data_IF_916181274941
#
_entry.id   IF_916181274941
#
_cell.length_a   1.000
_cell.length_b   1.000
_cell.length_c   1.000
_cell.angle_alpha   90.00
_cell.angle_beta   90.00
_cell.angle_gamma   90.00
#
_symmetry.space_group_name_H-M   'P 1'
#
loop_
_entity.id
_entity.type
_entity.pdbx_description
1 polymer ?
#
# COMPACT_ATOMS: atom_id res chain seq x y z
N UNK A 1 -26.22 11.50 15.16
CA UNK A 1 -25.81 11.00 14.20
C UNK A 1 -26.20 12.12 12.83
N UNK A 2 -25.02 12.16 11.92
CA UNK A 2 -25.71 12.64 10.93
C UNK A 2 -24.54 12.09 9.60
N UNK A 3 -25.54 12.22 8.28
CA UNK A 3 -25.41 11.35 6.90
C UNK A 3 -24.43 11.69 6.53
N UNK A 4 -23.34 11.06 6.11
CA UNK A 4 -21.87 11.18 5.51
C UNK A 4 -21.86 10.81 4.13
N UNK A 5 -21.30 10.93 3.58
CA UNK A 5 -20.96 10.27 1.93
C UNK A 5 -19.67 8.92 2.09
N UNK A 6 -20.08 8.40 1.73
CA UNK A 6 -19.29 7.30 1.99
C UNK A 6 -18.87 6.16 0.37
N UNK A 7 -17.62 5.74 0.35
CA UNK A 7 -16.99 4.92 -0.74
C UNK A 7 -16.17 3.66 0.04
N UNK A 8 -16.83 3.09 -0.84
CA UNK A 8 -15.43 1.88 -0.32
C UNK A 8 -15.03 1.62 -1.59
N UNK A 9 -13.67 1.62 -1.57
CA UNK A 9 -12.57 1.94 -3.20
C UNK A 9 -11.86 0.45 -3.18
N UNK A 10 -11.76 -0.16 -3.99
CA UNK A 10 -10.57 -1.04 -4.66
C UNK A 10 -9.90 -0.49 -4.65
N UNK A 11 -8.03 -0.65 -4.18
CA UNK A 11 -7.14 0.09 -5.26
C UNK A 11 -6.09 -0.92 -5.74
N UNK A 12 -5.37 -0.33 -6.67
CA UNK A 12 -4.43 -1.39 -7.49
C UNK A 12 -4.78 -2.00 -8.64
N UNK A 13 -6.35 -2.01 -8.97
CA UNK A 13 -6.92 -2.82 -9.74
C UNK A 13 -8.03 -2.30 -10.19
N UNK A 14 -8.86 -2.95 -11.94
CA UNK A 14 -9.70 -2.02 -12.12
C UNK A 14 -10.79 -2.83 -12.45
N UNK A 15 -10.94 -4.08 -11.65
CA UNK A 15 -11.57 -5.07 -11.49
C UNK A 15 -12.21 -5.09 -10.22
N UNK A 16 -13.53 -4.81 -9.59
CA UNK A 16 -13.80 -4.61 -8.45
C UNK A 16 -14.00 -5.94 -7.86
N UNK A 17 -13.58 -6.14 -6.23
CA UNK A 17 -13.08 -7.07 -5.64
C UNK A 17 -12.21 -7.64 -5.60
N UNK A 18 -11.19 -7.10 -6.76
CA UNK A 18 -9.91 -7.72 -6.86
C UNK A 18 -8.67 -7.04 -6.42
N UNK A 19 -9.09 -5.83 -5.74
CA UNK A 19 -7.71 -5.10 -4.71
C UNK A 19 -7.66 -5.07 -3.43
N UNK A 20 -6.98 -3.87 -2.61
CA UNK A 20 -6.68 -3.94 -1.78
C UNK A 20 -7.97 -2.43 -1.36
N UNK A 21 -9.23 -3.02 -0.15
CA UNK A 21 -10.41 -2.01 -0.32
C UNK A 21 -10.03 -0.92 0.65
N UNK A 22 -10.55 0.04 0.63
CA UNK A 22 -10.50 0.92 1.48
C UNK A 22 -11.30 1.50 1.77
N UNK A 23 -12.22 1.89 2.89
CA UNK A 23 -13.11 2.74 3.37
C UNK A 23 -13.26 4.25 3.55
N UNK A 24 -13.97 4.78 2.73
CA UNK A 24 -13.67 6.27 2.52
C UNK A 24 -14.72 7.18 2.96
N UNK A 25 -15.09 7.69 3.71
CA UNK A 25 -15.77 8.79 4.87
C UNK A 25 -15.77 10.36 4.26
N UNK A 26 -16.38 10.71 3.09
CA UNK A 26 -16.19 12.23 2.84
C UNK A 26 -16.80 12.88 4.23
N UNK A 27 -17.32 14.38 3.73
CA UNK A 27 -17.33 15.61 4.61
C UNK A 27 -17.33 15.27 6.35
N UNK A 28 -15.97 14.38 6.38
CA UNK A 28 -15.76 13.94 8.47
C UNK A 28 -15.83 15.20 9.20
N UNK A 29 -15.85 16.51 8.82
CA UNK A 29 -15.76 17.66 9.84
C UNK A 29 -16.65 17.80 11.03
N UNK A 30 -16.24 17.69 12.05
CA UNK A 30 -17.19 17.60 13.24
C UNK A 30 -16.91 16.06 14.06
N UNK A 31 -16.49 14.83 13.21
CA UNK A 31 -15.96 13.93 13.84
C UNK A 31 -15.38 14.11 14.95
N UNK A 32 -15.11 13.60 16.07
CA UNK A 32 -14.25 13.34 17.17
C UNK A 32 -13.19 11.59 16.29
N UNK A 33 -12.06 11.96 17.42
CA UNK A 33 -11.56 10.37 17.24
C UNK A 33 -11.70 9.03 17.17
N UNK A 34 -12.68 9.64 18.54
CA UNK A 34 -12.65 8.41 18.67
C UNK A 34 -13.93 7.44 17.91
N UNK A 35 -15.27 8.39 17.87
CA UNK A 35 -15.94 7.85 16.40
C UNK A 35 -15.39 7.51 14.95
N UNK A 36 -14.32 8.38 15.38
CA UNK A 36 -13.33 7.86 13.80
C UNK A 36 -12.73 6.21 13.87
N UNK A 37 -12.52 6.08 15.14
CA UNK A 37 -11.81 4.93 15.33
C UNK A 37 -12.58 3.85 15.72
N UNK A 38 -13.86 4.10 15.87
CA UNK A 38 -14.70 2.96 16.61
C UNK A 38 -15.17 2.53 15.57
N UNK A 39 -15.59 3.11 14.44
CA UNK A 39 -16.24 3.26 12.73
C UNK A 39 -15.01 2.27 12.33
N UNK A 40 -13.93 2.70 12.23
CA UNK A 40 -12.68 1.63 11.60
C UNK A 40 -12.61 0.28 12.36
N UNK A 41 -12.68 0.20 13.49
CA UNK A 41 -13.05 -1.04 14.14
C UNK A 41 -14.33 -1.43 13.96
N UNK A 42 -15.25 -1.24 13.31
CA UNK A 42 -15.92 -1.73 13.07
C UNK A 42 -16.33 -2.34 11.40
N UNK A 43 -16.34 -1.79 10.85
CA UNK A 43 -15.79 -1.86 9.09
C UNK A 43 -14.86 -3.08 9.20
N UNK A 44 -13.79 -3.18 10.03
CA UNK A 44 -12.93 -4.12 10.16
C UNK A 44 -12.17 -4.57 8.73
N UNK A 45 -11.74 -3.67 7.79
CA UNK A 45 -10.76 -3.33 6.61
C UNK A 45 -9.08 -3.08 7.53
N UNK A 46 -8.52 -3.34 6.12
CA UNK A 46 -6.76 -2.69 6.76
C UNK A 46 -7.28 -1.05 6.88
N UNK A 47 -7.48 -0.49 6.29
CA UNK A 47 -8.30 1.01 7.10
C UNK A 47 -9.34 2.04 6.56
N UNK A 48 -9.57 2.75 7.54
CA UNK A 48 -10.78 3.62 6.97
C UNK A 48 -10.28 4.78 6.83
N UNK A 49 -10.91 5.94 6.07
CA UNK A 49 -10.15 7.36 6.36
C UNK A 49 -11.80 7.90 6.44
N UNK A 50 -10.58 9.38 6.54
CA UNK A 50 -11.80 10.11 6.92
C UNK A 50 -11.14 11.85 6.34
N UNK A 51 -11.93 12.21 5.43
CA UNK A 51 -11.36 13.19 4.38
C UNK A 51 -12.20 14.93 5.12
N UNK A 52 -11.42 15.13 5.32
CA UNK A 52 -11.76 16.86 6.03
C UNK A 52 -11.25 18.25 4.95
N UNK A 53 -11.48 19.07 5.42
CA UNK A 53 -11.04 20.46 4.90
C UNK A 53 -9.61 20.42 4.89
N UNK A 54 -8.66 20.98 4.04
CA UNK A 54 -7.36 21.38 4.09
C UNK A 54 -7.32 22.25 5.50
N UNK A 55 -6.11 22.12 5.93
CA UNK A 55 -5.80 23.33 7.11
C UNK A 55 -4.37 23.65 6.51
N UNK A 56 -3.29 23.15 5.56
CA UNK A 56 -2.59 23.87 4.83
C UNK A 56 -3.26 24.21 3.54
N UNK A 57 -2.63 26.07 3.48
CA UNK A 57 -3.79 26.74 2.38
C UNK A 57 -3.09 25.83 0.45
N UNK A 58 -1.86 25.06 1.06
CA UNK A 58 -1.61 24.61 -0.68
C UNK A 58 -1.93 22.96 -0.33
N UNK A 59 -2.32 22.56 0.28
CA UNK A 59 -3.62 21.19 0.26
C UNK A 59 -4.93 21.17 -0.24
N UNK A 60 -4.83 20.18 -1.27
CA UNK A 60 -6.55 20.23 -1.39
C UNK A 60 -7.19 19.83 -1.17
N UNK A 61 -6.81 18.32 0.24
CA UNK A 61 -7.92 18.25 1.18
C UNK A 61 -7.01 17.47 2.49
N UNK A 62 -7.46 17.36 3.61
CA UNK A 62 -6.73 17.03 4.72
C UNK A 62 -7.50 15.22 4.91
N UNK A 63 -6.65 14.58 5.21
CA UNK A 63 -6.80 12.51 5.52
C UNK A 63 -6.57 12.56 6.70
N UNK A 64 -7.37 11.60 7.35
CA UNK A 64 -6.93 10.83 8.71
C UNK A 64 -7.24 9.30 8.06
N UNK A 65 -6.18 8.62 8.49
CA UNK A 65 -5.97 7.22 8.05
C UNK A 65 -6.02 6.32 9.64
N UNK A 66 -7.11 5.40 9.52
CA UNK A 66 -7.01 4.34 10.96
C UNK A 66 -7.34 3.13 10.33
N UNK A 67 -6.30 2.48 10.72
CA UNK A 67 -6.73 0.74 10.99
C UNK A 67 -7.59 0.43 12.36
N UNK A 68 -8.19 -0.93 12.71
CA UNK A 68 -8.86 -1.44 13.66
C UNK A 68 -8.50 -0.88 14.86
N UNK A 69 -6.88 -0.82 15.05
CA UNK A 69 -6.45 -0.55 16.16
C UNK A 69 -6.06 0.74 16.80
N UNK A 70 -5.44 1.71 15.24
CA UNK A 70 -4.86 2.84 15.97
C UNK A 70 -4.94 3.84 14.65
N UNK A 71 -4.29 5.15 14.31
CA UNK A 71 -4.41 6.15 13.36
C UNK A 71 -3.33 6.06 12.97
N UNK A 72 -2.80 6.35 11.75
CA UNK A 72 -1.18 6.04 11.06
C UNK A 72 -1.00 7.25 10.35
N UNK A 73 -0.24 7.95 10.50
CA UNK A 73 0.18 8.97 9.79
C UNK A 73 0.17 9.36 7.95
N UNK A 74 0.33 8.09 8.18
CA UNK A 74 0.54 7.92 6.46
C UNK A 74 0.02 6.42 6.26
N UNK A 75 -0.20 6.14 4.95
CA UNK A 75 -0.51 4.66 4.36
C UNK A 75 -0.81 4.68 2.77
N UNK A 76 -0.34 3.71 2.09
CA UNK A 76 -0.37 4.46 0.44
C UNK A 76 -1.41 3.83 -0.55
N UNK A 77 -2.16 2.74 0.21
CA UNK A 77 -3.06 2.41 -0.46
C UNK A 77 -4.28 3.54 -0.15
N UNK A 78 -4.73 3.75 0.77
CA UNK A 78 -5.73 4.40 1.68
C UNK A 78 -5.20 5.67 0.97
N UNK A 79 -4.84 6.54 0.64
CA UNK A 79 -4.06 7.86 0.15
C UNK A 79 -4.72 7.57 -1.61
N UNK A 80 -4.41 6.27 -2.26
CA UNK A 80 -4.81 6.62 -3.20
C UNK A 80 -6.38 5.89 -3.57
N UNK A 81 -6.98 5.63 -2.77
CA UNK A 81 -8.20 5.32 -2.60
C UNK A 81 -9.17 6.54 -1.87
N UNK A 82 -8.54 7.36 -1.29
CA UNK A 82 -9.23 8.59 -0.55
C UNK A 82 -9.18 9.77 -1.40
N UNK A 83 -8.01 9.49 -2.51
CA UNK A 83 -7.99 10.58 -3.67
C UNK A 83 -8.54 10.44 -4.88
N UNK A 84 -9.25 8.92 -5.04
CA UNK A 84 -9.76 8.67 -5.95
C UNK A 84 -11.14 9.16 -5.69
N UNK A 85 -12.16 8.56 -4.03
CA UNK A 85 -12.94 9.21 -3.81
C UNK A 85 -13.39 10.76 -3.83
N UNK A 86 -12.18 11.05 -3.60
CA UNK A 86 -12.37 12.90 -3.82
C UNK A 86 -12.66 13.23 -4.90
N UNK A 87 -11.68 12.69 -6.17
CA UNK A 87 -11.98 13.16 -7.44
C UNK A 87 -13.17 12.71 -7.95
N UNK A 88 -13.90 12.27 -7.63
CA UNK A 88 -15.15 11.23 -7.76
C UNK A 88 -16.39 12.08 -7.22
N UNK A 89 -16.23 12.70 -6.19
CA UNK A 89 -16.95 13.46 -5.75
C UNK A 89 -16.99 14.79 -5.58
N UNK A 90 -16.01 15.41 -7.01
CA UNK A 90 -16.36 16.43 -7.43
C UNK A 90 -15.21 17.27 -7.02
N UNK A 91 -14.24 16.90 -6.28
CA UNK A 91 -12.73 17.70 -6.07
C UNK A 91 -12.22 17.83 -7.02
N UNK A 92 -11.80 19.19 -6.64
CA UNK A 92 -11.13 20.31 -8.06
C UNK A 92 -10.13 20.33 -7.23
N UNK A 93 -8.59 19.81 -7.99
CA UNK A 93 -7.71 20.21 -7.09
C UNK A 93 -6.82 21.31 -8.12
N UNK A 94 -6.17 21.87 -7.46
CA UNK A 94 -5.41 23.49 -7.98
C UNK A 94 -4.36 23.08 -8.98
N UNK A 95 -3.90 22.15 -8.81
CA UNK A 95 -3.02 21.54 -10.26
C UNK A 95 -3.71 20.31 -11.14
N UNK A 96 -4.55 20.49 -12.14
CA UNK A 96 -4.74 19.58 -12.82
C UNK A 96 -4.28 18.55 -12.98
N UNK A 97 -2.66 18.19 -12.50
CA UNK A 97 -1.97 17.29 -12.59
C UNK A 97 -1.62 16.33 -11.25
N UNK A 98 -1.77 16.96 -10.50
CA UNK A 98 -1.31 16.79 -8.83
C UNK A 98 -2.32 16.82 -7.88
N UNK A 99 -2.93 16.13 -7.03
CA UNK A 99 -3.82 16.39 -5.81
C UNK A 99 -2.32 16.52 -4.31
N UNK A 100 -3.02 17.48 -3.93
CA UNK A 100 -2.06 17.77 -2.41
C UNK A 100 -2.79 17.28 -1.74
N UNK A 101 -2.68 16.40 -0.69
CA UNK A 101 -3.37 15.83 0.31
C UNK A 101 -2.33 15.94 1.67
N UNK A 102 -2.77 16.52 2.66
CA UNK A 102 -2.74 16.71 4.04
C UNK A 102 -2.58 15.66 4.83
N UNK A 103 -1.80 15.11 5.43
CA UNK A 103 -1.76 13.76 6.32
C UNK A 103 -1.32 13.88 7.79
N UNK A 104 -0.90 12.99 8.37
CA UNK A 104 -0.12 13.25 9.84
C UNK A 104 1.62 13.20 9.56
N UNK A 105 1.48 12.74 8.25
CA UNK A 105 3.45 12.77 7.53
C UNK A 105 3.56 14.07 6.69
N UNK A 106 2.11 14.88 6.76
CA UNK A 106 2.57 16.08 6.14
C UNK A 106 2.06 16.39 4.86
N UNK A 107 2.28 17.08 4.18
CA UNK A 107 2.46 17.12 2.73
C UNK A 107 2.41 15.78 1.69
N UNK A 108 1.43 15.03 1.02
CA UNK A 108 1.72 14.21 0.60
C UNK A 108 1.32 14.30 -1.07
N UNK A 109 2.29 14.52 -2.04
CA UNK A 109 1.92 14.15 -3.65
C UNK A 109 1.19 13.08 -4.45
N UNK A 110 0.24 13.48 -4.95
CA UNK A 110 -0.42 12.29 -5.48
C UNK A 110 -1.21 12.63 -7.11
N UNK A 111 0.01 12.40 -7.76
CA UNK A 111 0.21 12.08 -9.55
C UNK A 111 -1.20 11.94 -10.13
N UNK A 112 -1.52 12.29 -10.94
CA UNK A 112 -2.74 11.76 -12.19
C UNK A 112 -2.05 11.15 -12.95
N UNK A 113 -2.24 9.52 -13.66
CA UNK A 113 -1.83 8.93 -14.18
C UNK A 113 -2.26 8.49 -15.74
N UNK A 114 -2.06 8.16 -16.56
CA UNK A 114 -2.98 7.40 -17.77
C UNK A 114 -3.38 6.13 -17.12
N UNK A 115 -3.08 5.46 -16.08
CA UNK A 115 -3.58 4.25 -15.87
C UNK A 115 -3.90 4.37 -13.95
N UNK A 116 -4.02 5.40 -13.80
CA UNK A 116 -4.76 5.89 -12.06
C UNK A 116 -4.05 6.71 -11.51
N UNK A 117 -3.69 6.46 -10.11
CA UNK A 117 -2.83 7.44 -9.30
C UNK A 117 -1.85 6.96 -8.97
N UNK A 118 -0.75 7.65 -8.26
CA UNK A 118 0.62 7.44 -7.82
C UNK A 118 0.86 8.04 -6.99
N UNK A 119 1.26 7.96 -5.53
CA UNK A 119 2.14 8.67 -4.61
C UNK A 119 3.87 8.63 -4.83
N UNK A 120 4.63 9.59 -4.51
CA UNK A 120 5.63 9.97 -4.37
C UNK A 120 6.46 8.48 -3.46
N UNK A 121 7.13 7.22 -3.71
CA UNK A 121 7.74 6.46 -2.18
C UNK A 121 8.32 7.26 -1.05
N UNK A 122 7.88 7.22 -0.23
CA UNK A 122 8.54 7.91 0.59
C UNK A 122 9.99 7.42 1.58
N UNK A 123 11.30 8.17 1.77
CA UNK A 123 12.57 7.38 1.92
C UNK A 123 12.33 6.42 2.95
N UNK A 124 13.33 5.94 2.54
CA UNK A 124 13.50 4.38 3.51
C UNK A 124 13.85 5.14 5.26
N UNK A 125 13.32 4.77 6.25
CA UNK A 125 13.96 4.74 7.80
C UNK A 125 15.14 4.07 8.03
N UNK A 126 15.09 2.33 7.28
CA UNK A 126 15.85 1.67 7.38
C UNK A 126 15.81 0.97 6.20
N UNK A 127 17.05 0.77 6.08
CA UNK A 127 18.40 -0.17 4.69
C UNK A 127 19.39 -0.76 4.88
N UNK A 128 19.66 -1.69 4.08
CA UNK A 128 20.91 -2.53 4.05
C UNK A 128 20.91 -3.87 4.77
N UNK A 129 22.13 -4.75 4.86
CA UNK A 129 22.04 -6.02 4.75
C UNK A 129 21.25 -6.59 6.20
N UNK A 130 20.66 -7.23 6.31
CA UNK A 130 19.75 -8.25 7.68
C UNK A 130 21.05 -9.24 8.10
N UNK A 131 21.04 -8.92 9.32
CA UNK A 131 21.93 -10.54 10.08
C UNK A 131 21.78 -11.78 9.50
N UNK A 132 22.62 -12.44 9.77
CA UNK A 132 22.61 -13.81 9.44
C UNK A 132 21.39 -15.10 10.21
N UNK A 133 21.91 -14.95 11.51
CA UNK A 133 20.70 -15.47 12.41
C UNK A 133 19.34 -15.08 12.12
N UNK A 134 18.91 -13.67 11.72
CA UNK A 134 18.06 -12.76 10.92
C UNK A 134 17.24 -13.68 9.42
N UNK A 135 18.13 -13.98 8.97
CA UNK A 135 17.86 -14.54 7.47
C UNK A 135 17.39 -15.81 7.87
N UNK A 136 18.13 -16.74 8.74
CA UNK A 136 17.78 -18.07 8.84
C UNK A 136 16.16 -18.28 9.73
N UNK A 137 16.02 -17.11 10.94
CA UNK A 137 14.84 -17.14 11.16
C UNK A 137 13.54 -17.24 10.17
N UNK A 138 13.85 -16.29 9.66
CA UNK A 138 12.75 -15.76 8.20
C UNK A 138 12.53 -16.95 7.09
N UNK A 139 14.05 -17.77 7.15
CA UNK A 139 13.51 -19.27 6.27
C UNK A 139 12.53 -19.56 7.66
N UNK A 140 13.29 -20.14 8.37
CA UNK A 140 12.36 -21.15 9.07
C UNK A 140 10.68 -20.43 9.32
N UNK A 141 10.40 -19.05 9.27
CA UNK A 141 9.00 -18.98 9.59
C UNK A 141 8.06 -18.94 8.51
N UNK A 142 8.95 -18.66 6.98
CA UNK A 142 8.50 -18.95 5.75
C UNK A 142 8.25 -19.93 5.16
N UNK A 143 9.29 -21.19 6.19
CA UNK A 143 8.90 -22.52 5.55
C UNK A 143 9.79 -22.74 4.65
N UNK A 144 10.84 -22.39 3.97
CA UNK A 144 11.92 -22.77 3.03
C UNK A 144 13.44 -22.57 3.74
N UNK A 145 13.55 -23.53 2.71
CA UNK A 145 15.22 -23.53 2.87
C UNK A 145 16.17 -22.39 2.64
N UNK A 146 17.12 -21.90 3.63
CA UNK A 146 18.02 -20.80 3.53
C UNK A 146 17.94 -20.47 2.16
N UNK A 147 18.80 -21.82 1.43
CA UNK A 147 19.26 -21.20 -0.05
C UNK A 147 18.25 -21.30 -0.98
N UNK A 148 17.23 -21.18 -0.88
CA UNK A 148 15.80 -20.49 -1.52
C UNK A 148 15.89 -19.05 -1.46
N UNK A 149 16.52 -18.42 -0.34
CA UNK A 149 16.33 -17.28 -0.26
C UNK A 149 17.70 -16.60 -1.63
N UNK A 150 17.50 -15.61 -2.35
CA UNK A 150 18.69 -15.05 -2.96
C UNK A 150 19.23 -14.17 -2.41
N UNK A 151 18.80 -12.65 -1.81
CA UNK A 151 18.99 -11.54 -0.95
C UNK A 151 17.71 -11.07 0.01
N UNK A 152 18.45 -10.46 0.83
CA UNK A 152 17.37 -9.93 2.03
C UNK A 152 17.85 -8.08 2.24
N UNK A 153 17.09 -7.54 2.85
CA UNK A 153 17.44 -6.13 2.91
C UNK A 153 16.71 -5.57 4.15
N UNK A 154 16.64 -5.00 4.45
CA UNK A 154 15.86 -3.63 5.32
C UNK A 154 15.77 -2.82 4.13
N UNK A 155 14.38 -3.26 4.46
CA UNK A 155 13.12 -1.80 3.00
C UNK A 155 12.32 -0.76 3.89
N UNK A 156 12.68 -0.72 5.15
CA UNK A 156 11.72 -0.13 6.02
C UNK A 156 11.45 1.67 5.87
N UNK A 157 10.34 1.73 5.75
CA UNK A 157 9.70 2.92 5.21
C UNK A 157 8.23 3.80 5.99
N UNK A 158 8.31 3.17 7.19
CA UNK A 158 7.71 3.09 8.32
C UNK A 158 6.80 1.99 8.87
N UNK A 159 6.43 1.15 8.49
CA UNK A 159 5.79 -0.17 8.93
C UNK A 159 7.03 -1.68 9.41
N UNK A 160 7.98 -1.18 9.07
CA UNK A 160 9.18 -1.86 9.90
C UNK A 160 9.76 -3.19 8.10
N UNK A 161 9.24 -2.67 7.22
CA UNK A 161 9.07 -4.49 6.32
C UNK A 161 11.22 -4.41 6.29
N UNK A 162 11.03 -6.29 5.75
CA UNK A 162 12.09 -6.85 5.83
C UNK A 162 11.81 -7.57 4.18
N UNK A 163 12.69 -6.81 3.50
CA UNK A 163 12.57 -7.36 1.84
C UNK A 163 13.10 -8.94 1.93
N UNK A 164 12.37 -9.86 1.11
CA UNK A 164 13.37 -10.88 0.72
C UNK A 164 13.11 -11.11 -0.37
N UNK A 165 14.57 -11.74 -1.50
CA UNK A 165 14.24 -11.81 -2.93
C UNK A 165 14.35 -13.65 -2.98
N UNK A 166 12.98 -13.74 -3.62
CA UNK A 166 13.44 -15.34 -3.90
C UNK A 166 13.62 -15.83 -5.45
N UNK A 167 14.44 -16.79 -6.34
CA UNK A 167 14.37 -17.21 -7.15
C UNK A 167 13.56 -16.58 -8.40
N UNK A 168 12.26 -17.17 -8.30
CA UNK A 168 11.09 -16.71 -9.34
C UNK A 168 9.73 -15.96 -8.68
N UNK A 169 8.77 -15.72 -9.31
CA UNK A 169 7.03 -15.38 -8.59
C UNK A 169 6.72 -16.87 -8.22
N UNK A 170 6.95 -18.23 -9.12
CA UNK A 170 6.50 -19.27 -8.54
C UNK A 170 6.78 -19.98 -7.57
N UNK A 171 8.23 -19.26 -6.68
CA UNK A 171 8.87 -19.58 -5.59
C UNK A 171 7.88 -18.62 -4.50
N UNK A 172 7.67 -17.36 -5.00
CA UNK A 172 6.84 -16.72 -3.99
C UNK A 172 5.08 -17.24 -3.87
N UNK A 173 4.91 -17.79 -5.04
CA UNK A 173 3.54 -18.33 -5.08
C UNK A 173 3.42 -19.44 -3.76
N UNK A 174 4.60 -20.28 -4.57
CA UNK A 174 4.49 -21.75 -3.57
C UNK A 174 4.26 -21.31 -1.73
N UNK A 175 4.56 -20.03 -1.54
CA UNK A 175 4.87 -20.47 0.01
C UNK A 175 4.06 -20.47 0.48
N UNK A 176 4.51 -20.99 1.83
CA UNK A 176 2.98 -21.69 3.33
C UNK A 176 3.59 -21.18 4.30
N UNK A 177 3.56 -20.06 4.91
CA UNK A 177 4.13 -19.17 5.57
C UNK A 177 3.68 -19.94 7.08
N UNK A 178 4.81 -19.88 8.29
CA UNK A 178 4.06 -20.25 9.84
C UNK A 178 3.56 -19.02 10.29
N UNK A 179 3.75 -19.20 11.84
CA UNK A 179 3.74 -17.65 12.42
C UNK A 179 4.60 -17.01 12.17
N UNK A 180 4.78 -15.94 11.51
CA UNK A 180 5.77 -14.50 11.23
C UNK A 180 5.37 -13.79 12.38
N UNK A 181 6.63 -12.98 12.81
CA UNK A 181 6.84 -12.33 13.91
C UNK A 181 7.44 -11.05 13.92
N UNK A 182 7.78 -10.63 12.22
CA UNK A 182 8.12 -9.86 11.96
C UNK A 182 7.78 -8.83 10.75
N UNK A 183 7.76 -7.43 9.88
CA UNK A 183 6.37 -7.58 8.61
C UNK A 183 8.02 -8.17 7.47
N UNK A 184 7.31 -8.77 7.11
CA UNK A 184 7.91 -9.81 5.84
C UNK A 184 7.59 -9.03 4.62
N UNK A 185 8.37 -8.72 3.60
CA UNK A 185 7.91 -8.81 1.88
C UNK A 185 8.72 -9.52 1.29
N UNK A 186 8.05 -10.78 0.54
CA UNK A 186 8.32 -11.33 -0.35
C UNK A 186 8.35 -11.29 -1.90
N UNK A 187 9.67 -10.81 -2.75
CA UNK A 187 9.92 -10.81 -4.11
C UNK A 187 10.00 -11.64 -4.99
N UNK A 188 9.77 -12.18 -6.21
CA UNK A 188 10.42 -12.66 -7.11
C UNK A 188 9.98 -12.40 -8.39
N UNK A 189 10.68 -12.48 -9.40
CA UNK A 189 10.32 -12.08 -10.76
C UNK A 189 9.81 -12.96 -11.89
N UNK A 190 8.99 -12.24 -12.47
CA UNK A 190 7.89 -12.97 -13.42
C UNK A 190 8.95 -14.04 -14.48
N UNK A 191 9.05 -14.49 -15.51
CA UNK A 191 9.45 -14.42 -16.82
C UNK A 191 9.78 -13.51 -17.68
N UNK A 192 11.14 -13.51 -18.48
CA UNK A 192 11.32 -12.28 -19.13
C UNK A 192 10.16 -11.87 -20.54
N UNK A 193 9.34 -11.06 -20.85
CA UNK A 193 7.98 -10.77 -21.28
C UNK A 193 6.66 -11.08 -20.74
N UNK A 194 6.75 -11.47 -19.80
CA UNK A 194 5.31 -11.20 -18.84
C UNK A 194 5.02 -9.90 -18.94
N UNK A 195 3.95 -9.97 -18.38
CA UNK A 195 3.11 -8.43 -18.36
C UNK A 195 3.06 -8.32 -16.99
N UNK A 196 3.33 -8.64 -16.07
CA UNK A 196 3.75 -8.10 -14.75
C UNK A 196 5.17 -8.93 -14.23
N UNK A 197 6.42 -7.81 -13.95
CA UNK A 197 7.48 -8.24 -13.86
C UNK A 197 7.99 -8.63 -12.39
N UNK A 198 6.97 -8.66 -11.69
CA UNK A 198 7.09 -9.17 -10.57
C UNK A 198 6.09 -9.82 -9.75
N UNK A 199 6.36 -10.87 -8.81
CA UNK A 199 5.23 -10.92 -8.22
C UNK A 199 5.69 -10.95 -6.18
N UNK A 200 5.02 -10.35 -5.49
CA UNK A 200 5.44 -9.99 -4.35
C UNK A 200 4.07 -10.09 -3.21
N UNK A 201 4.52 -10.85 -2.08
CA UNK A 201 3.52 -11.13 -1.25
C UNK A 201 4.00 -10.31 0.41
N UNK A 202 3.03 -10.10 0.91
CA UNK A 202 3.20 -9.30 2.23
C UNK A 202 2.26 -10.43 3.37
N UNK A 203 3.25 -10.27 4.80
CA UNK A 203 3.09 -10.87 6.11
C UNK A 203 3.50 -10.12 6.75
N UNK A 204 2.67 -9.75 7.88
CA UNK A 204 2.48 -8.92 9.10
C UNK A 204 1.70 -10.34 10.30
N UNK A 205 2.52 -9.81 11.57
CA UNK A 205 1.99 -10.48 12.94
C UNK A 205 0.92 -9.80 13.20
N UNK A 206 -0.61 -10.48 13.53
CA UNK A 206 -1.86 -9.71 14.18
C UNK A 206 -2.26 -11.35 15.11
N UNK A 207 -2.06 -10.37 16.42
CA UNK A 207 -2.44 -11.43 17.40
C UNK A 207 -1.82 -12.60 17.62
N UNK A 208 -0.81 -12.85 17.22
CA UNK A 208 -0.35 -13.91 17.41
C UNK A 208 -0.24 -15.21 15.96
N UNK A 209 -1.01 -14.47 14.81
CA UNK A 209 -1.46 -15.47 13.51
C UNK A 209 -0.66 -13.83 12.52
N UNK A 210 -0.91 -14.78 11.25
CA UNK A 210 0.09 -14.46 10.28
C UNK A 210 -1.19 -13.58 9.06
N UNK A 211 -1.22 -12.16 9.12
CA UNK A 211 -1.86 -11.86 8.21
C UNK A 211 -1.35 -11.44 6.63
N UNK A 212 -2.04 -11.57 5.72
CA UNK A 212 -1.18 -11.62 4.65
C UNK A 212 -2.16 -10.43 3.68
N UNK A 213 -1.32 -9.15 3.42
CA UNK A 213 -2.09 -7.96 2.89
C UNK A 213 -2.46 -8.07 1.49
N UNK A 214 -3.59 -8.03 1.01
CA UNK A 214 -3.70 -8.35 -0.17
C UNK A 214 -3.06 -7.69 -1.19
N UNK A 215 -2.61 -6.25 -0.89
CA UNK A 215 -1.30 -5.46 -2.06
C UNK A 215 -1.11 -4.41 -1.39
N UNK A 216 0.15 -3.76 -1.00
CA UNK A 216 1.17 -3.32 -0.04
C UNK A 216 2.07 -2.51 -0.65
N UNK A 217 1.17 -0.75 -0.85
CA UNK A 217 1.47 0.61 -1.33
C UNK A 217 2.91 0.63 -0.44
N UNK A 218 3.25 0.84 0.91
CA UNK A 218 4.17 0.94 0.95
C UNK A 218 5.71 -0.29 1.17
N UNK A 219 5.16 -1.49 0.73
CA UNK A 219 5.95 -2.39 0.73
C UNK A 219 6.54 -2.60 -1.01
N UNK A 220 5.59 -2.26 -2.04
CA UNK A 220 6.24 -1.79 -3.19
C UNK A 220 6.86 -0.87 -3.51
N UNK A 221 6.67 0.01 -3.08
CA UNK A 221 7.81 1.17 -2.78
C UNK A 221 8.84 1.27 -2.06
N UNK A 222 9.20 0.27 -1.20
CA UNK A 222 10.36 0.32 -0.57
C UNK A 222 11.04 -0.79 -1.44
N UNK A 223 10.81 -2.00 -1.59
CA UNK A 223 11.10 -3.03 -3.03
C UNK A 223 11.75 -2.07 -3.93
N UNK A 224 10.96 -1.11 -4.95
CA UNK A 224 11.20 -0.51 -5.76
C UNK A 224 12.83 0.51 -5.36
N UNK A 225 12.52 1.02 -4.49
CA UNK A 225 14.12 1.86 -4.08
C UNK A 225 15.34 0.48 -4.29
N UNK A 226 15.11 -0.92 -3.88
CA UNK A 226 16.23 -1.35 -3.16
C UNK A 226 16.44 -2.13 -4.69
N UNK A 227 15.25 -3.01 -5.52
CA UNK A 227 15.22 -3.45 -6.47
C UNK A 227 16.60 -2.21 -7.95
N UNK A 228 15.49 -1.42 -7.92
CA UNK A 228 16.44 -0.46 -9.05
C UNK A 228 17.57 0.12 -8.49
N UNK A 229 17.71 0.09 -7.44
CA UNK A 229 19.75 0.74 -6.72
C UNK A 229 20.37 -0.59 -7.13
N UNK A 230 20.17 -1.97 -7.05
CA UNK A 230 20.71 -2.88 -7.26
C UNK A 230 20.91 -3.27 -8.76
N UNK A 231 20.16 -2.87 -9.14
CA UNK A 231 19.77 -3.27 -10.80
C UNK A 231 19.10 -4.55 -10.99
N UNK A 232 18.20 -4.81 -10.21
CA UNK A 232 17.50 -5.78 -10.34
C UNK A 232 16.43 -5.72 -10.96
N UNK A 233 15.85 -4.67 -10.84
CA UNK A 233 14.31 -4.48 -11.94
C UNK A 233 14.85 -3.02 -12.71
N UNK A 234 13.90 -2.87 -13.79
CA UNK A 234 14.18 -1.16 -14.44
C UNK A 234 12.49 -0.96 -14.62
N UNK A 235 12.95 0.23 -14.49
CA UNK A 235 11.57 1.11 -14.26
C UNK A 235 11.11 1.78 -15.82
N UNK A 236 9.80 1.75 -16.51
CA UNK A 236 8.65 1.15 -15.68
C UNK A 236 8.55 0.26 -15.31
N UNK A 237 7.98 -0.51 -14.30
CA UNK A 237 7.50 -2.18 -14.36
C UNK A 237 5.50 -1.97 -13.29
N UNK A 238 4.97 -3.10 -13.61
CA UNK A 238 4.20 -3.59 -12.88
C UNK A 238 4.66 -5.14 -11.63
N UNK A 239 4.37 -4.62 -10.43
CA UNK A 239 4.43 -5.40 -10.00
C UNK A 239 3.25 -5.89 -9.49
N UNK A 240 2.37 -7.40 -9.49
CA UNK A 240 1.69 -8.32 -9.22
C UNK A 240 1.70 -8.63 -7.69
N UNK A 241 0.11 -8.66 -6.64
CA UNK A 241 0.40 -8.86 -5.44
C UNK A 241 -1.21 -9.49 -5.52
N UNK A 242 -1.48 -10.39 -4.17
CA UNK A 242 -2.56 -10.85 -3.68
C UNK A 242 -3.14 -12.00 -4.76
N UNK A 243 -2.46 -12.73 -5.87
CA UNK A 243 -2.89 -13.64 -6.22
C UNK A 243 -3.61 -14.98 -5.60
N UNK A 244 -2.59 -15.55 -4.47
CA UNK A 244 -3.08 -16.51 -3.59
C UNK A 244 -4.39 -16.37 -2.91
N UNK A 245 -4.65 -14.93 -2.76
CA UNK A 245 -5.63 -14.49 -2.24
C UNK A 245 -6.92 -14.33 -3.37
N UNK A 246 -6.68 -14.48 -4.40
CA UNK A 246 -7.70 -14.17 -5.25
C UNK A 246 -8.41 -13.21 -6.06
N UNK A 247 -6.80 -11.68 -5.28
CA UNK A 247 -7.26 -10.85 -5.86
C UNK A 247 -5.93 -11.05 -7.33
N UNK A 248 -6.34 -9.45 -8.25
CA UNK A 248 -5.45 -9.05 -8.94
C UNK A 248 -4.90 -7.46 -9.05
N UNK A 249 -3.84 -7.47 -7.75
CA UNK A 249 -3.32 -6.08 -7.55
C UNK A 249 -2.05 -6.09 -8.78
N UNK A 250 -2.03 -4.87 -8.95
CA UNK A 250 -1.33 -3.98 -10.02
C UNK A 250 -0.89 -3.18 -9.71
N UNK A 251 0.92 -2.72 -9.06
CA UNK A 251 1.31 -2.12 -8.78
C UNK A 251 2.07 -1.16 -9.56
N UNK A 252 2.44 -0.28 -10.36
CA UNK A 252 2.61 -0.05 -11.19
C UNK A 252 3.97 1.33 -10.67
N UNK A 253 4.81 1.11 -10.93
CA UNK A 253 6.24 1.93 -9.95
C UNK A 253 6.84 2.43 -11.70
N UNK A 254 7.22 3.93 -11.10
CA UNK A 254 7.61 4.43 -12.41
C UNK A 254 9.10 5.59 -12.16
N UNK A 255 10.06 5.72 -12.45
CA UNK A 255 11.01 6.66 -11.61
C UNK A 255 10.63 7.96 -13.16
N UNK A 256 10.66 9.36 -12.43
CA UNK A 256 10.71 10.12 -13.12
C UNK A 256 12.26 11.01 -13.29
N UNK A 257 12.29 12.23 -14.10
CA UNK A 257 13.95 12.67 -14.38
C UNK A 257 14.72 13.15 -13.03
N UNK A 258 13.73 13.44 -12.20
CA UNK A 258 14.34 13.63 -10.66
C UNK A 258 15.16 12.69 -9.75
N UNK A 259 14.75 11.17 -10.24
CA UNK A 259 15.26 10.10 -9.75
C UNK A 259 13.79 9.62 -8.65
N UNK A 260 13.01 10.68 -8.40
CA UNK A 260 12.07 9.93 -7.56
C UNK A 260 10.89 8.84 -7.79
N UNK A 261 10.72 8.00 -6.92
CA UNK A 261 10.30 6.54 -7.49
C UNK A 261 8.75 6.73 -7.44
N UNK A 262 7.91 6.47 -7.84
CA UNK A 262 6.22 6.61 -8.20
C UNK A 262 5.93 5.39 -8.07
N UNK A 263 5.22 5.15 -6.85
CA UNK A 263 4.28 4.03 -6.51
C UNK A 263 3.01 4.44 -6.90
N UNK A 264 2.14 3.56 -7.73
CA UNK A 264 0.73 3.70 -7.83
C UNK A 264 -0.41 2.78 -8.88
N UNK A 265 -1.34 3.04 -8.88
CA UNK A 265 -2.37 1.94 -9.85
C UNK A 265 -4.14 2.67 -9.88
N UNK A 266 -4.30 1.69 -10.70
CA UNK A 266 -6.08 1.92 -10.30
C UNK A 266 -6.42 1.93 -9.56
N UNK A 267 -7.84 2.55 -9.35
CA UNK A 267 -8.99 2.61 -8.20
C UNK A 267 -10.38 2.23 -8.70
N UNK A 268 -11.09 1.58 -8.39
CA UNK A 268 -12.63 1.56 -8.83
C UNK A 268 -13.28 1.19 -7.51
N UNK A 269 -13.97 2.31 -7.77
CA UNK A 269 -15.07 2.55 -6.41
C UNK A 269 -16.32 1.22 -6.31
N UNK A 270 -16.43 0.10 -5.50
CA UNK A 270 -17.25 -1.49 -5.15
C UNK A 270 -18.36 -0.01 -4.28
N UNK A 271 -18.54 0.13 -3.57
CA UNK A 271 -19.51 1.04 -2.81
C UNK A 271 -19.77 1.90 -2.51
N UNK A 272 -20.83 3.10 -2.94
CA UNK A 272 -20.79 4.16 -2.44
C UNK A 272 -22.44 4.44 -1.85
N UNK A 273 -22.51 4.95 -0.93
CA UNK A 273 -24.15 6.14 -0.31
C UNK A 273 -23.14 6.48 0.40
N UNK A 274 -24.47 6.20 1.80
CA UNK A 274 -23.98 7.22 3.06
C UNK A 274 -24.17 6.61 4.65
N UNK A 275 -23.30 6.99 5.40
CA UNK A 275 -23.11 6.20 7.09
C UNK A 275 -23.95 7.11 7.60
N UNK A 276 -23.91 6.80 8.69
CA UNK A 276 -24.62 8.03 10.13
C UNK A 276 -23.62 7.57 11.21
N UNK A 277 -22.96 8.85 11.11
CA UNK A 277 -21.86 8.68 12.11
C UNK A 277 -22.21 10.33 12.98
#
# INVERSE_FOLDING_TARGET
>A
MTSRRFSQVDVFTTTPYAGNPVAVVLDAEELDVETMQRFARWTNLSETTFLLPAQDPSADYRLRIFTPARELPFAGHPTLGSCHAWLQSGGVPGDPGTVVQECGAGLVQVRRTDTGLAFAAPPLLRSGPVDVELVAHVADVLRIDQTAIMDTQWVDNGPGWLGVLLHSAEAVLALQPGVVDLDIGVVGMHPAGSLDALEVRAFFPIDGRTVEDPVTGSLNASLAGWLTSTGRATTPYTARQGTVLGRLGRVQVTRDDGGTIWTGGAAVTCVHGHVEL
#
